data_IF_102373985765
#
_entry.id   IF_102373985765
#
_cell.length_a   1.000
_cell.length_b   1.000
_cell.length_c   1.000
_cell.angle_alpha   90.00
_cell.angle_beta   90.00
_cell.angle_gamma   90.00
#
_symmetry.space_group_name_H-M   'P 1'
#
loop_
_entity.id
_entity.type
_entity.pdbx_description
1 polymer ?
#
# COMPACT_ATOMS: atom_id res chain seq x y z
N UNK A 1 30.01 -0.54 5.65
CA UNK A 1 29.94 -1.12 4.51
C UNK A 1 31.10 -1.34 3.75
N UNK A 2 31.59 -3.19 3.85
CA UNK A 2 32.52 -3.65 3.23
C UNK A 2 32.35 -3.14 1.56
N UNK A 3 33.29 -2.40 0.85
CA UNK A 3 33.35 -2.40 -0.28
C UNK A 3 33.22 -3.94 -1.09
N UNK A 4 32.63 -4.26 -2.16
CA UNK A 4 33.06 -5.45 -3.01
C UNK A 4 34.44 -5.50 -3.15
N UNK A 5 35.00 -6.71 -2.20
CA UNK A 5 36.47 -6.95 -2.75
C UNK A 5 36.55 -8.11 -3.32
N UNK A 6 38.16 -8.21 -4.36
CA UNK A 6 37.77 -8.76 -5.38
C UNK A 6 38.00 -10.18 -5.00
N UNK A 7 38.03 -10.85 -3.58
CA UNK A 7 37.98 -12.45 -2.89
C UNK A 7 35.95 -12.30 -3.38
N UNK A 8 35.04 -11.69 -3.10
CA UNK A 8 33.70 -11.85 -3.11
C UNK A 8 33.56 -11.46 -4.21
N UNK A 9 34.28 -10.98 -5.42
CA UNK A 9 34.12 -11.11 -7.10
C UNK A 9 34.82 -12.34 -7.75
N UNK A 10 35.79 -13.39 -7.19
CA UNK A 10 35.86 -14.03 -7.14
C UNK A 10 34.58 -15.55 -7.01
N UNK A 11 34.61 -15.33 -5.79
CA UNK A 11 33.56 -16.39 -5.99
C UNK A 11 32.19 -16.11 -6.21
N UNK A 12 31.73 -14.80 -6.71
CA UNK A 12 30.90 -14.54 -7.69
C UNK A 12 30.34 -15.47 -8.77
N UNK A 13 31.83 -15.43 -9.06
CA UNK A 13 31.94 -16.38 -10.45
C UNK A 13 31.68 -18.00 -10.50
N UNK A 14 31.62 -18.89 -9.66
CA UNK A 14 31.90 -19.70 -9.49
C UNK A 14 30.17 -19.85 -9.59
N UNK A 15 29.40 -19.16 -9.43
CA UNK A 15 27.69 -19.78 -9.48
C UNK A 15 27.05 -18.44 -10.52
N UNK A 16 26.07 -19.08 -11.31
CA UNK A 16 25.54 -18.79 -12.34
C UNK A 16 24.08 -18.02 -11.73
N UNK A 17 23.95 -16.91 -12.10
CA UNK A 17 22.38 -16.06 -11.58
C UNK A 17 21.53 -15.40 -12.20
N UNK A 18 20.37 -16.98 -12.85
CA UNK A 18 19.49 -16.39 -14.10
C UNK A 18 18.61 -15.87 -13.50
N UNK A 19 17.81 -14.33 -14.24
CA UNK A 19 16.89 -13.82 -13.37
C UNK A 19 15.69 -14.51 -14.12
N UNK A 20 14.48 -14.70 -13.05
CA UNK A 20 13.45 -15.49 -13.65
C UNK A 20 12.43 -14.11 -12.87
N UNK A 21 11.38 -13.74 -13.84
CA UNK A 21 9.75 -12.66 -13.24
C UNK A 21 8.93 -13.29 -12.75
N UNK A 22 8.60 -13.34 -11.43
CA UNK A 22 7.35 -13.12 -10.56
C UNK A 22 5.91 -12.50 -10.63
N UNK A 23 5.27 -12.52 -11.62
CA UNK A 23 4.38 -11.84 -11.65
C UNK A 23 3.34 -11.85 -10.87
N UNK A 24 2.27 -11.37 -10.13
CA UNK A 24 1.04 -11.61 -9.65
C UNK A 24 0.17 -10.56 -9.73
N UNK A 25 -0.95 -10.47 -9.22
CA UNK A 25 -2.25 -10.16 -9.24
C UNK A 25 -2.47 -8.99 -8.08
N UNK A 26 -1.76 -8.06 -8.21
CA UNK A 26 -1.27 -6.86 -7.31
C UNK A 26 -2.92 -6.80 -6.93
N UNK A 27 -4.39 -6.65 -7.71
CA UNK A 27 -5.82 -6.37 -7.32
C UNK A 27 -6.01 -7.15 -6.05
N UNK A 28 -5.47 -8.63 -6.13
CA UNK A 28 -5.56 -9.35 -5.35
C UNK A 28 -4.64 -9.61 -4.01
N UNK A 29 -5.04 -9.83 -2.80
CA UNK A 29 -4.44 -10.36 -1.83
C UNK A 29 -2.89 -10.72 -2.12
N UNK A 30 -2.11 -9.84 -1.12
CA UNK A 30 -0.70 -10.31 -1.28
C UNK A 30 -0.24 -11.51 -0.10
N UNK A 31 -1.43 -12.31 0.26
CA UNK A 31 -1.15 -13.73 1.24
C UNK A 31 -1.20 -14.50 -0.18
N UNK A 32 -2.17 -14.22 -1.26
CA UNK A 32 -2.13 -15.53 -2.39
C UNK A 32 -1.18 -14.83 -3.56
N UNK A 33 -0.80 -13.87 -3.17
CA UNK A 33 0.30 -13.29 -4.16
C UNK A 33 1.77 -14.34 -3.26
N UNK A 34 1.76 -14.25 -2.19
CA UNK A 34 3.16 -14.93 -1.65
C UNK A 34 2.88 -16.31 -1.87
N UNK A 35 1.78 -17.17 -1.62
CA UNK A 35 1.56 -18.17 -1.91
C UNK A 35 1.88 -18.81 -3.29
N UNK A 36 1.40 -18.05 -4.36
CA UNK A 36 2.24 -18.38 -5.67
C UNK A 36 3.55 -18.20 -5.62
N UNK A 37 4.35 -16.77 -5.26
CA UNK A 37 5.99 -16.51 -4.69
C UNK A 37 6.50 -17.92 -4.59
N UNK A 38 5.97 -18.51 -3.53
CA UNK A 38 6.52 -20.03 -2.75
C UNK A 38 6.33 -20.88 -4.03
N UNK A 39 4.95 -21.23 -4.19
CA UNK A 39 4.81 -22.51 -5.90
C UNK A 39 6.19 -22.15 -7.13
N UNK A 40 6.38 -20.72 -7.24
CA UNK A 40 7.05 -20.08 -8.13
C UNK A 40 8.45 -20.62 -8.08
N UNK A 41 9.03 -19.97 -6.70
CA UNK A 41 10.03 -20.62 -5.70
C UNK A 41 10.44 -22.14 -6.13
N UNK A 42 10.14 -23.06 -5.87
CA UNK A 42 9.79 -24.35 -5.12
C UNK A 42 10.28 -24.68 -6.92
N UNK A 43 9.26 -24.43 -8.20
CA UNK A 43 9.16 -24.93 -9.35
C UNK A 43 10.82 -24.34 -9.82
N UNK A 44 11.42 -23.21 -9.39
CA UNK A 44 12.46 -22.89 -10.50
C UNK A 44 13.45 -23.97 -9.32
N UNK A 45 13.85 -23.45 -8.04
CA UNK A 45 14.15 -24.69 -7.50
C UNK A 45 14.52 -26.23 -8.38
N UNK A 46 13.36 -26.34 -8.62
CA UNK A 46 13.58 -27.89 -8.94
C UNK A 46 13.90 -28.21 -10.48
N UNK A 47 13.31 -27.46 -11.24
CA UNK A 47 13.59 -26.64 -12.19
C UNK A 47 15.50 -26.51 -12.67
N UNK A 48 16.03 -26.50 -11.90
CA UNK A 48 17.68 -26.30 -11.79
C UNK A 48 18.18 -27.34 -11.33
N UNK A 49 17.73 -28.18 -10.27
CA UNK A 49 18.29 -29.54 -9.74
C UNK A 49 17.96 -30.48 -10.48
N UNK A 50 17.19 -30.89 -11.11
CA UNK A 50 16.85 -31.41 -13.03
C UNK A 50 17.19 -31.33 -13.69
N UNK A 51 18.39 -30.46 -14.22
CA UNK A 51 18.84 -30.20 -15.08
C UNK A 51 20.45 -30.46 -14.20
N UNK A 52 20.52 -30.83 -13.05
CA UNK A 52 22.22 -31.35 -12.43
C UNK A 52 22.57 -30.50 -11.96
N UNK A 53 22.01 -29.10 -11.56
CA UNK A 53 22.49 -28.02 -11.20
C UNK A 53 22.50 -27.98 -9.52
N UNK A 54 23.03 -27.02 -8.69
CA UNK A 54 23.37 -27.26 -7.24
C UNK A 54 22.68 -25.61 -7.22
N UNK A 55 21.60 -25.68 -6.86
CA UNK A 55 20.92 -24.62 -6.47
C UNK A 55 19.42 -24.99 -5.33
N UNK A 56 19.96 -24.49 -4.31
CA UNK A 56 19.29 -25.05 -3.48
C UNK A 56 18.40 -23.93 -1.98
N UNK A 57 18.57 -22.75 -2.68
CA UNK A 57 17.84 -20.82 -2.42
C UNK A 57 18.07 -20.35 -3.52
N UNK A 58 16.78 -19.33 -3.41
CA UNK A 58 17.06 -18.05 -4.56
C UNK A 58 17.30 -16.61 -3.85
N UNK A 59 17.60 -15.50 -4.40
CA UNK A 59 18.00 -14.23 -4.04
C UNK A 59 16.29 -13.64 -4.57
N UNK A 60 15.86 -12.88 -4.12
CA UNK A 60 14.15 -12.31 -4.08
C UNK A 60 14.82 -10.78 -4.25
N UNK A 61 14.46 -10.42 -5.17
CA UNK A 61 14.45 -8.78 -5.88
C UNK A 61 13.02 -8.05 -5.93
N UNK A 62 12.63 -7.40 -4.72
CA UNK A 62 11.66 -6.73 -4.87
C UNK A 62 11.27 -4.96 -5.29
N UNK A 63 10.38 -4.63 -5.81
CA UNK A 63 9.89 -3.61 -6.27
C UNK A 63 8.73 -3.28 -5.64
N UNK A 64 8.42 -1.87 -4.84
CA UNK A 64 7.23 -1.53 -4.07
C UNK A 64 6.77 -2.66 -3.06
N UNK A 65 5.34 -2.33 -3.42
CA UNK A 65 4.88 -3.81 -2.81
C UNK A 65 4.77 -4.81 -2.75
N UNK A 66 5.79 -5.55 -3.98
CA UNK A 66 6.34 -6.57 -4.02
C UNK A 66 6.95 -7.06 -3.04
N UNK A 67 7.71 -6.16 -1.91
CA UNK A 67 8.52 -6.33 -0.80
C UNK A 67 7.30 -6.74 0.12
N UNK A 68 5.94 -6.49 0.16
CA UNK A 68 5.48 -7.55 1.21
C UNK A 68 4.92 -8.71 0.85
N UNK A 69 5.14 -8.75 -0.38
CA UNK A 69 4.84 -10.33 -0.74
C UNK A 69 5.94 -11.19 -0.65
N UNK A 70 7.26 -11.22 -0.83
CA UNK A 70 8.45 -11.38 -0.54
C UNK A 70 8.73 -11.61 1.20
N UNK A 71 7.97 -10.66 1.80
CA UNK A 71 8.14 -10.15 3.34
C UNK A 71 6.96 -11.51 3.82
N UNK A 72 5.79 -11.57 3.35
CA UNK A 72 5.18 -12.77 3.59
C UNK A 72 5.25 -14.01 3.25
N UNK A 73 6.25 -14.29 1.99
CA UNK A 73 6.27 -15.45 2.01
C UNK A 73 7.72 -16.11 2.83
N UNK A 74 9.08 -15.44 2.94
CA UNK A 74 9.69 -15.55 4.08
C UNK A 74 9.48 -15.79 5.35
N UNK A 75 8.32 -15.03 5.57
CA UNK A 75 7.71 -15.29 7.54
C UNK A 75 6.76 -15.53 7.80
N UNK A 76 5.75 -15.72 7.00
CA UNK A 76 4.75 -16.43 7.37
C UNK A 76 3.98 -17.81 6.34
N UNK A 77 5.19 -18.27 5.33
CA UNK A 77 4.73 -19.46 4.48
C UNK A 77 5.93 -20.52 4.74
N UNK A 78 6.66 -20.23 5.45
CA UNK A 78 7.77 -21.04 5.76
C UNK A 78 9.36 -21.23 4.92
N UNK A 79 8.92 -19.60 4.05
CA UNK A 79 10.16 -19.25 2.47
C UNK A 79 11.51 -19.07 3.51
N UNK A 80 11.64 -18.83 4.50
CA UNK A 80 12.93 -18.32 5.17
C UNK A 80 14.19 -19.06 4.63
N UNK A 81 14.07 -20.44 4.78
CA UNK A 81 15.19 -21.57 4.51
C UNK A 81 15.43 -21.51 2.87
N UNK A 82 14.71 -21.38 2.20
CA UNK A 82 15.10 -21.43 0.39
C UNK A 82 15.09 -19.83 0.36
N UNK A 83 15.48 -19.06 0.90
CA UNK A 83 16.02 -17.41 0.37
C UNK A 83 17.57 -17.70 1.00
N UNK A 84 17.94 -17.09 0.25
CA UNK A 84 19.77 -16.55 0.18
C UNK A 84 19.50 -14.95 0.97
N UNK A 85 18.83 -14.40 0.46
CA UNK A 85 18.84 -13.06 0.75
C UNK A 85 17.31 -12.27 -0.11
N UNK A 86 17.22 -10.76 0.66
CA UNK A 86 15.84 -9.83 -0.27
C UNK A 86 16.63 -8.42 0.15
N UNK A 87 16.49 -8.32 -1.82
CA UNK A 87 16.76 -6.52 -1.80
C UNK A 87 15.59 -6.16 -2.07
N UNK A 88 15.14 -5.15 -1.10
CA UNK A 88 14.04 -4.49 -1.60
C UNK A 88 14.11 -3.02 -2.09
N UNK A 89 13.44 -2.62 -3.37
CA UNK A 89 13.39 -1.75 -3.83
C UNK A 89 12.19 -0.96 -3.62
N UNK A 90 12.37 0.41 -2.49
CA UNK A 90 10.96 1.20 -2.41
C UNK A 90 9.87 0.59 -1.52
N UNK A 91 9.93 -0.60 -1.18
CA UNK A 91 9.47 -1.36 -0.14
C UNK A 91 7.90 -0.71 1.20
N UNK A 92 6.62 -0.21 0.96
CA UNK A 92 6.19 0.51 1.77
C UNK A 92 5.91 -0.32 2.41
N UNK A 93 6.91 -0.49 3.67
CA UNK A 93 7.16 -1.74 4.71
C UNK A 93 6.12 -1.72 5.75
N UNK A 94 5.15 -0.39 6.17
CA UNK A 94 4.28 -0.57 7.07
C UNK A 94 3.20 0.16 6.58
N UNK A 95 3.10 0.45 5.31
CA UNK A 95 2.00 1.23 4.52
C UNK A 95 2.62 2.07 3.81
N UNK A 96 1.15 3.01 3.64
CA UNK A 96 1.70 4.51 3.14
C UNK A 96 0.77 5.76 3.10
N UNK A 97 0.98 7.03 3.95
CA UNK A 97 -0.18 7.70 4.02
C UNK A 97 -0.86 8.54 2.78
N UNK A 98 -0.25 8.19 1.55
CA UNK A 98 -0.48 8.24 0.56
C UNK A 98 -1.54 7.67 -0.11
N UNK A 99 -1.90 6.33 0.24
CA UNK A 99 -2.69 5.45 0.26
C UNK A 99 -4.30 6.16 0.60
N UNK A 100 -4.24 6.29 2.16
CA UNK A 100 -5.54 7.06 2.21
C UNK A 100 -5.78 8.44 1.92
N UNK A 101 -4.83 9.16 1.47
CA UNK A 101 -5.18 10.93 0.39
C UNK A 101 -5.62 10.19 -0.95
N UNK A 102 -4.91 9.05 -1.64
CA UNK A 102 -5.81 8.80 -2.98
C UNK A 102 -7.27 8.07 -2.84
N UNK A 103 -7.70 7.59 -1.90
CA UNK A 103 -8.78 7.13 -1.59
C UNK A 103 -10.05 8.12 -1.43
N UNK A 104 -9.42 9.23 -0.82
CA UNK A 104 -9.87 10.34 -0.23
C UNK A 104 -10.27 11.56 -1.18
N UNK A 105 -9.35 11.74 -2.15
CA UNK A 105 -9.12 12.85 -2.54
C UNK A 105 -9.34 12.35 -4.73
N UNK A 106 -8.96 11.15 -4.48
CA UNK A 106 -8.48 10.98 -6.48
C UNK A 106 -7.00 11.06 -6.09
N UNK A 107 -6.73 10.80 -7.37
CA UNK A 107 -4.72 10.92 -7.51
C UNK A 107 -4.60 12.93 -7.65
N UNK A 108 -3.34 12.70 -6.96
CA UNK A 108 -2.64 14.13 -7.15
C UNK A 108 -2.37 14.38 -8.72
N UNK A 109 -3.13 15.83 -9.36
CA UNK A 109 -1.97 16.07 -10.44
C UNK A 109 -0.41 15.84 -10.02
N UNK A 110 0.28 15.31 -11.49
CA UNK A 110 1.67 15.05 -11.54
C UNK A 110 2.83 15.52 -11.00
N UNK A 111 2.42 16.40 -10.41
CA UNK A 111 3.66 17.73 -9.33
C UNK A 111 4.23 17.20 -8.57
N UNK A 112 4.41 16.30 -8.41
CA UNK A 112 5.14 15.44 -6.56
C UNK A 112 6.23 14.43 -7.07
N UNK A 113 7.50 14.58 -7.77
CA UNK A 113 7.87 14.00 -8.27
C UNK A 113 8.20 12.70 -8.48
N UNK A 114 8.90 11.02 -7.95
CA UNK A 114 8.91 10.09 -8.28
C UNK A 114 7.50 9.34 -7.71
N UNK A 115 7.04 9.97 -6.49
CA UNK A 115 5.43 9.43 -5.83
C UNK A 115 4.66 9.85 -7.23
N UNK A 116 4.88 11.12 -7.91
CA UNK A 116 4.16 11.21 -9.29
C UNK A 116 4.73 10.28 -10.71
N UNK A 117 5.53 8.91 -10.46
CA UNK A 117 5.84 8.06 -11.40
C UNK A 117 4.97 6.92 -10.91
N UNK A 118 5.03 6.73 -9.77
CA UNK A 118 4.41 5.31 -9.09
C UNK A 118 3.14 5.83 -8.75
N UNK A 119 2.56 7.35 -8.95
CA UNK A 119 1.45 8.03 -8.72
C UNK A 119 0.94 7.65 -9.99
N UNK A 120 1.42 7.82 -11.06
CA UNK A 120 1.39 7.65 -12.53
C UNK A 120 0.99 6.73 -13.23
N UNK A 121 1.51 5.41 -12.39
CA UNK A 121 1.20 4.13 -12.77
C UNK A 121 -0.20 3.54 -12.01
N UNK A 122 -0.44 4.21 -10.98
CA UNK A 122 -1.22 3.31 -9.71
C UNK A 122 -2.30 4.72 -10.12
N UNK A 123 -2.70 5.86 -10.97
CA UNK A 123 -3.92 6.67 -11.40
C UNK A 123 -4.07 6.40 -12.62
N UNK A 124 -3.86 5.49 -13.73
CA UNK A 124 -3.82 5.18 -14.63
C UNK A 124 -4.30 3.73 -14.46
N UNK A 125 -4.60 3.24 -13.62
CA UNK A 125 -5.29 1.79 -13.28
C UNK A 125 -6.09 1.89 -11.55
N UNK A 126 -6.08 2.70 -10.75
CA UNK A 126 -6.56 2.83 -9.75
C UNK A 126 -7.81 4.41 -10.06
N UNK A 127 -7.15 4.93 -11.11
CA UNK A 127 -8.09 5.83 -10.93
C UNK A 127 -7.72 7.74 -11.44
N UNK A 128 -8.42 8.39 -11.12
CA UNK A 128 -8.08 10.17 -11.56
C UNK A 128 -8.71 10.79 -10.50
N UNK A 129 -9.85 10.01 -10.41
CA UNK A 129 -10.60 10.83 -8.52
C UNK A 129 -10.78 9.99 -7.58
N UNK A 130 -11.42 10.21 -6.74
CA UNK A 130 -12.34 9.29 -5.66
C UNK A 130 -13.32 8.66 -5.68
N UNK A 131 -14.03 8.51 -7.26
CA UNK A 131 -15.44 7.67 -7.17
C UNK A 131 -14.09 6.51 -8.05
N UNK A 132 -13.39 6.77 -9.06
CA UNK A 132 -12.81 5.85 -9.32
C UNK A 132 -11.86 4.94 -8.84
N UNK A 133 -10.84 5.50 -7.86
CA UNK A 133 -10.38 4.54 -6.84
C UNK A 133 -11.10 4.39 -5.99
N UNK A 134 -12.16 4.71 -5.14
CA UNK A 134 -13.29 4.08 -4.14
C UNK A 134 -13.58 2.76 -5.32
N UNK A 135 -14.23 2.83 -5.65
CA UNK A 135 -14.71 1.76 -6.49
C UNK A 135 -13.81 0.33 -7.41
N UNK A 136 -12.81 0.41 -7.43
CA UNK A 136 -11.75 -0.62 -7.36
C UNK A 136 -10.60 -1.02 -6.35
N UNK A 137 -10.30 0.33 -5.61
CA UNK A 137 -9.53 0.11 -4.45
C UNK A 137 -10.03 -0.45 -3.20
N UNK A 138 -11.82 0.05 -3.39
CA UNK A 138 -12.78 -0.46 -1.82
C UNK A 138 -12.88 -2.06 -1.68
N UNK A 139 -12.71 -3.00 -2.80
CA UNK A 139 -12.72 -4.38 -3.59
C UNK A 139 -11.36 -5.01 -3.79
N UNK A 140 -10.28 -4.76 -3.90
CA UNK A 140 -8.56 -4.96 -3.65
C UNK A 140 -8.23 -4.75 -2.34
N UNK A 141 -7.90 -5.97 -1.96
CA UNK A 141 -7.37 -6.46 -0.40
C UNK A 141 -5.63 -5.96 -0.77
N UNK A 142 -5.15 -5.96 -2.15
CA UNK A 142 -3.96 -5.36 -2.45
C UNK A 142 -3.60 -4.49 -2.03
N UNK A 143 -4.49 -3.69 -2.88
CA UNK A 143 -4.78 -1.98 -2.67
C UNK A 143 -4.98 -1.40 -1.25
N UNK A 144 -6.08 -2.31 -0.81
CA UNK A 144 -5.97 -1.83 1.34
C UNK A 144 -5.20 -2.49 1.68
N UNK A 145 -4.20 -2.96 1.40
CA UNK A 145 -2.81 -3.68 2.73
C UNK A 145 -1.86 -2.70 2.51
N UNK A 146 -2.28 -1.93 1.46
CA UNK A 146 -0.76 -0.42 1.09
C UNK A 146 -1.55 0.75 2.38
N UNK A 147 -2.82 0.64 3.16
CA UNK A 147 -2.83 1.71 4.22
C UNK A 147 -1.95 1.22 5.30
N UNK A 148 -1.91 2.67 5.77
CA UNK A 148 -0.84 2.68 7.13
C UNK A 148 -1.08 1.74 8.24
N UNK A 149 -0.01 0.87 8.51
CA UNK A 149 -0.31 -0.34 9.31
C UNK A 149 -0.03 0.49 11.05
N UNK A 150 -0.35 -0.23 12.04
CA UNK A 150 -0.54 0.34 13.66
C UNK A 150 0.77 0.95 13.59
N UNK A 151 2.36 0.18 13.13
CA UNK A 151 3.29 0.75 13.15
C UNK A 151 3.69 1.77 12.74
N UNK A 152 3.00 2.29 11.77
CA UNK A 152 3.32 3.58 10.92
C UNK A 152 3.70 4.56 11.34
N UNK A 153 3.40 4.59 12.81
CA UNK A 153 3.13 6.25 13.47
C UNK A 153 2.04 6.98 13.86
N UNK A 154 1.71 8.10 14.52
CA UNK A 154 0.88 8.55 14.81
C UNK A 154 0.26 9.96 14.50
N UNK A 155 1.18 10.69 13.52
CA UNK A 155 1.25 11.78 12.99
C UNK A 155 1.10 12.14 11.64
N UNK A 156 0.67 10.55 10.99
CA UNK A 156 0.48 11.04 9.26
C UNK A 156 -0.51 11.26 8.89
N UNK A 157 -1.90 11.87 9.74
CA UNK A 157 -2.95 12.81 8.81
C UNK A 157 -3.17 13.84 9.73
N UNK A 158 -3.27 14.95 9.20
CA UNK A 158 -3.89 16.45 9.46
C UNK A 158 -4.79 16.81 9.07
N UNK A 159 -6.04 16.86 9.67
CA UNK A 159 -7.42 17.86 9.72
C UNK A 159 -7.14 19.02 10.30
N UNK A 160 -7.50 20.19 8.78
CA UNK A 160 -7.28 21.14 9.75
C UNK A 160 -8.99 22.45 9.37
N UNK A 161 -9.12 21.90 10.21
CA UNK A 161 -10.86 23.06 10.47
C UNK A 161 -10.57 24.11 10.15
N UNK A 162 -11.85 24.92 9.58
CA UNK A 162 -11.36 26.57 9.23
C UNK A 162 -11.19 27.77 10.35
N UNK A 163 -11.25 27.29 11.45
CA UNK A 163 -10.68 28.20 12.21
C UNK A 163 -9.60 28.31 12.58
N UNK A 164 -8.32 27.16 11.74
CA UNK A 164 -7.19 26.73 12.27
C UNK A 164 -7.01 25.71 12.98
N UNK A 165 -7.93 25.01 13.75
CA UNK A 165 -7.56 23.66 14.70
C UNK A 165 -7.53 22.74 13.87
N UNK A 166 -6.12 21.87 14.61
CA UNK A 166 -5.21 20.82 13.78
C UNK A 166 -6.01 19.36 14.54
N UNK A 167 -6.44 18.53 13.93
CA UNK A 167 -6.92 17.30 14.38
C UNK A 167 -5.48 16.37 13.80
N UNK A 168 -4.54 15.67 14.91
CA UNK A 168 -3.20 15.01 14.37
C UNK A 168 -3.63 13.04 14.43
N UNK A 169 -4.04 12.55 13.62
CA UNK A 169 -4.42 11.50 13.68
C UNK A 169 -3.18 10.28 12.94
N UNK A 170 -3.27 8.86 13.54
CA UNK A 170 -4.28 8.17 14.44
C UNK A 170 -3.74 9.02 16.17
N UNK A 171 -3.12 10.07 15.96
CA UNK A 171 -2.73 10.19 17.92
C UNK A 171 -3.84 10.94 18.38
N UNK A 172 -4.99 11.83 17.69
CA UNK A 172 -6.11 12.18 18.54
C UNK A 172 -7.18 11.40 18.37
N UNK A 173 -7.29 10.06 17.79
CA UNK A 173 -8.20 8.82 17.98
C UNK A 173 -8.71 8.61 19.47
N UNK A 174 -9.94 8.39 19.78
CA UNK A 174 -10.79 8.08 20.93
C UNK A 174 -9.69 6.95 21.19
N UNK A 175 -9.83 6.84 22.25
CA UNK A 175 -9.38 5.48 22.77
C UNK A 175 -10.42 4.15 22.78
N UNK A 176 -10.49 3.06 22.02
CA UNK A 176 -11.41 1.98 22.43
C UNK A 176 -12.19 1.70 23.53
N UNK A 177 -13.02 1.17 23.50
CA UNK A 177 -13.57 0.34 24.69
C UNK A 177 -12.60 -0.43 25.54
N UNK A 178 -11.59 -1.28 24.85
CA UNK A 178 -10.50 -1.85 25.62
C UNK A 178 -9.41 -1.57 25.98
N UNK A 179 -9.61 -0.07 25.82
CA UNK A 179 -8.81 0.95 26.47
C UNK A 179 -7.02 0.79 25.81
N UNK A 180 -7.45 0.34 24.52
CA UNK A 180 -5.87 0.54 23.76
C UNK A 180 -5.75 1.03 22.27
N UNK A 181 -5.41 2.45 22.15
CA UNK A 181 -5.11 3.24 21.41
C UNK A 181 -4.39 2.61 20.32
N UNK A 182 -3.79 1.70 20.05
CA UNK A 182 -3.11 0.98 19.05
C UNK A 182 -4.29 0.22 17.96
N UNK A 183 -5.66 -0.34 18.28
CA UNK A 183 -6.83 -1.04 17.56
C UNK A 183 -7.71 0.12 17.35
N UNK A 184 -7.24 1.83 17.40
CA UNK A 184 -8.53 2.35 16.89
C UNK A 184 -7.98 3.01 15.28
N UNK A 185 -6.82 2.93 15.27
CA UNK A 185 -6.77 2.58 13.97
C UNK A 185 -7.79 2.76 12.76
N UNK A 186 -7.91 1.21 12.77
CA UNK A 186 -9.13 0.79 11.90
C UNK A 186 -10.37 0.71 11.92
N UNK A 187 -10.78 1.30 12.87
CA UNK A 187 -11.93 1.40 13.25
C UNK A 187 -12.20 3.07 13.36
N UNK A 188 -11.63 3.86 13.75
CA UNK A 188 -11.33 5.29 13.79
C UNK A 188 -11.10 5.65 12.35
N UNK A 189 -11.09 5.22 11.76
CA UNK A 189 -10.44 5.77 10.62
C UNK A 189 -10.21 4.95 9.26
N UNK A 190 -10.41 3.64 9.03
CA UNK A 190 -10.37 2.52 7.91
C UNK A 190 -12.01 2.66 8.03
N UNK A 191 -12.90 2.34 8.87
CA UNK A 191 -14.19 1.77 8.79
C UNK A 191 -15.26 2.66 9.54
N UNK A 192 -14.43 4.08 9.69
CA UNK A 192 -15.70 5.25 9.83
C UNK A 192 -16.24 5.64 9.05
N UNK A 193 -17.67 5.82 9.09
CA UNK A 193 -19.16 6.25 8.58
C UNK A 193 -19.24 7.92 8.85
N UNK A 194 -18.55 8.29 9.98
CA UNK A 194 -19.74 9.05 10.23
C UNK A 194 -18.65 10.26 9.95
N UNK A 195 -17.45 10.39 10.36
CA UNK A 195 -16.74 11.70 10.26
C UNK A 195 -16.63 12.19 8.48
N UNK A 196 -16.46 13.46 8.38
CA UNK A 196 -16.36 14.18 7.18
C UNK A 196 -14.63 13.30 6.61
N UNK A 197 -14.02 13.37 6.83
CA UNK A 197 -12.44 13.04 6.74
C UNK A 197 -12.29 11.72 6.57
N UNK A 198 -13.43 10.73 6.73
CA UNK A 198 -13.49 8.89 6.28
C UNK A 198 -13.01 8.99 5.30
N UNK A 199 -12.30 7.37 5.48
CA UNK A 199 -11.40 7.17 4.37
C UNK A 199 -12.69 6.73 3.06
N UNK A 200 -13.39 6.15 3.73
CA UNK A 200 -14.70 5.49 2.46
C UNK A 200 -15.66 6.36 2.82
N UNK A 201 -15.93 6.69 1.20
CA UNK A 201 -17.84 7.06 1.44
C UNK A 201 -18.31 5.81 0.59
N UNK A 202 -19.09 5.58 1.49
CA UNK A 202 -20.18 4.50 1.41
C UNK A 202 -21.03 4.27 0.15
N UNK A 203 -21.28 5.38 -0.18
CA UNK A 203 -22.23 6.22 -1.63
C UNK A 203 -21.38 6.21 -2.89
N UNK A 204 -19.52 5.37 -2.67
CA UNK A 204 -19.03 5.42 -3.98
C UNK A 204 -18.37 3.80 -4.47
N UNK A 205 -18.77 3.07 -3.42
CA UNK A 205 -18.09 1.78 -3.34
C UNK A 205 -18.99 0.90 -4.27
N UNK A 206 -20.03 1.28 -4.56
CA UNK A 206 -20.19 0.40 -5.80
C UNK A 206 -21.16 1.24 -7.23
N UNK A 207 -20.12 1.38 -8.35
CA UNK A 207 -20.28 2.52 -9.03
C UNK A 207 -22.04 2.08 -10.42
N UNK A 208 -22.41 0.81 -9.42
CA UNK A 208 -23.74 0.30 -9.89
C UNK A 208 -25.11 0.87 -9.28
N UNK A 209 -25.25 1.48 -8.50
CA UNK A 209 -25.73 1.95 -7.18
C UNK A 209 -26.00 3.25 -7.41
N UNK A 210 -27.06 3.27 -8.78
CA UNK A 210 -26.86 4.62 -9.43
C UNK A 210 -28.05 5.60 -8.58
N UNK A 211 -28.93 4.84 -7.57
CA UNK A 211 -30.04 5.59 -7.04
C UNK A 211 -29.46 5.17 -5.34
N UNK A 212 -28.51 5.37 -5.03
CA UNK A 212 -28.42 5.55 -4.09
C UNK A 212 -29.20 4.45 -2.68
N UNK A 213 -29.65 3.10 -3.43
CA UNK A 213 -30.50 2.64 -2.21
C UNK A 213 -29.27 2.20 -1.02
N UNK A 214 -30.11 2.56 -0.05
CA UNK A 214 -29.77 2.00 1.48
C UNK A 214 -29.02 0.62 1.22
N UNK A 215 -30.06 0.16 1.11
CA UNK A 215 -29.99 -1.28 1.50
C UNK A 215 -28.55 -1.82 0.63
N UNK A 216 -28.10 -1.78 -0.40
CA UNK A 216 -27.07 -1.53 -1.05
C UNK A 216 -25.90 -1.44 -0.57
N UNK A 217 -26.11 -0.07 0.02
CA UNK A 217 -25.39 0.52 1.01
C UNK A 217 -24.39 -0.23 1.82
N UNK A 218 -25.43 -0.47 2.57
CA UNK A 218 -25.12 -1.15 3.83
C UNK A 218 -24.73 -2.60 3.55
N UNK A 219 -24.79 -3.24 2.37
CA UNK A 219 -24.80 -4.29 2.00
C UNK A 219 -22.91 -4.39 1.18
N UNK A 220 -22.69 -3.19 0.42
CA UNK A 220 -21.48 -3.07 -0.16
C UNK A 220 -20.70 -2.43 1.44
N UNK A 221 -20.87 -2.15 2.21
CA UNK A 221 -19.98 -1.65 2.97
C UNK A 221 -19.96 -2.98 4.18
N UNK A 222 -20.53 -3.58 4.27
CA UNK A 222 -20.58 -5.03 5.37
C UNK A 222 -19.50 -5.45 4.45
N UNK A 223 -19.52 -5.98 2.92
CA UNK A 223 -18.56 -6.42 2.17
C UNK A 223 -16.96 -6.12 2.28
N UNK A 224 -17.33 -4.21 2.23
CA UNK A 224 -15.58 -3.59 2.73
C UNK A 224 -15.10 -4.08 4.07
N UNK A 225 -16.23 -3.64 4.77
CA UNK A 225 -15.74 -3.93 5.95
C UNK A 225 -15.23 -5.23 6.56
N UNK A 226 -15.33 -6.34 5.97
CA UNK A 226 -14.88 -7.76 6.03
C UNK A 226 -13.67 -7.68 5.27
N UNK A 227 -13.28 -7.12 3.97
CA UNK A 227 -12.57 -7.22 3.26
C UNK A 227 -11.30 -6.55 4.80
N UNK A 228 -11.64 -5.92 5.37
CA UNK A 228 -10.53 -4.56 6.02
C UNK A 228 -10.37 -5.50 6.92
N UNK A 229 -11.14 -6.45 7.82
CA UNK A 229 -11.13 -7.15 8.80
C UNK A 229 -10.56 -8.67 9.01
N UNK A 230 -10.44 -9.12 7.65
CA UNK A 230 -10.40 -10.22 7.60
C UNK A 230 -9.14 -10.40 6.50
N UNK A 231 -8.67 -9.39 5.70
CA UNK A 231 -7.68 -9.78 4.87
C UNK A 231 -6.91 -8.63 5.38
N UNK A 232 -7.23 -7.24 5.41
CA UNK A 232 -5.68 -6.60 5.47
C UNK A 232 -5.25 -6.25 7.02
N UNK A 233 -6.32 -6.36 8.15
CA UNK A 233 -5.96 -6.40 9.28
C UNK A 233 -5.23 -7.42 9.75
N UNK A 234 -5.14 -9.04 9.11
CA UNK A 234 -4.37 -9.79 10.02
C UNK A 234 -3.46 -9.74 8.88
N UNK A 235 -3.25 -9.39 7.60
CA UNK A 235 -2.41 -9.28 7.04
C UNK A 235 -1.08 -8.87 7.58
N UNK A 236 -1.39 -7.01 8.08
CA UNK A 236 -0.63 -6.08 8.68
C UNK A 236 0.20 -6.51 9.69
N UNK A 237 -1.00 -7.16 10.73
CA UNK A 237 -0.95 -7.57 12.07
C UNK A 237 0.51 -8.10 11.83
N UNK A 238 0.45 -9.63 10.82
CA UNK A 238 1.24 -11.09 10.43
C UNK A 238 2.82 -10.19 10.00
N UNK A 239 2.94 -9.03 9.51
CA UNK A 239 3.72 -8.97 8.90
C UNK A 239 4.70 -7.81 10.13
N UNK A 240 3.97 -7.27 10.63
CA UNK A 240 4.10 -6.03 11.67
C UNK A 240 5.94 -6.71 12.32
N UNK A 241 6.50 -6.09 12.17
CA UNK A 241 8.44 -6.75 12.85
C UNK A 241 8.79 -7.30 12.47
N UNK A 242 8.35 -8.72 10.83
CA UNK A 242 9.20 -9.49 10.70
C UNK A 242 9.49 -9.05 9.23
N UNK A 243 10.80 -10.10 8.73
CA UNK A 243 11.95 -9.00 8.16
C UNK A 243 12.94 -10.47 7.64
N UNK A 244 13.71 -11.07 6.49
CA UNK A 244 14.12 -11.91 6.58
C UNK A 244 15.36 -11.66 7.36
N UNK A 245 16.60 -12.50 7.49
CA UNK A 245 17.19 -11.70 8.31
C UNK A 245 18.66 -10.85 7.75
N UNK A 246 18.61 -11.53 6.63
CA UNK A 246 19.35 -11.14 5.31
C UNK A 246 18.48 -10.14 4.08
N UNK A 247 17.98 -9.09 5.13
CA UNK A 247 17.67 -7.56 4.14
C UNK A 247 18.30 -6.67 3.60
N UNK A 248 18.04 -6.16 2.16
CA UNK A 248 18.88 -5.25 2.32
C UNK A 248 17.90 -4.29 1.14
N UNK A 249 17.70 -2.70 2.03
CA UNK A 249 16.64 -2.00 1.19
C UNK A 249 17.38 -0.85 0.99
N UNK A 250 16.43 -0.08 -0.13
CA UNK A 250 17.26 1.08 -0.82
C UNK A 250 15.87 2.14 -1.03
N UNK A 251 16.31 2.80 -0.66
CA UNK A 251 14.99 3.98 -0.58
C UNK A 251 15.48 5.30 -0.84
N UNK A 252 14.68 6.21 -1.67
CA UNK A 252 14.73 7.18 -1.53
C UNK A 252 13.99 8.23 -1.09
N UNK A 253 14.74 9.06 -0.03
CA UNK A 253 14.55 10.43 0.14
C UNK A 253 15.11 11.52 0.18
N UNK A 254 14.05 12.61 -0.75
CA UNK A 254 14.28 13.80 -0.97
C UNK A 254 13.99 14.47 0.35
N UNK A 255 15.27 15.84 0.09
CA UNK A 255 15.34 16.32 1.39
C UNK A 255 13.68 17.97 1.35
N UNK A 256 13.08 17.52 -0.46
CA UNK A 256 12.24 18.25 -0.21
C UNK A 256 10.90 17.93 -0.12
N UNK A 257 10.41 18.18 0.78
CA UNK A 257 8.54 17.35 0.98
C UNK A 257 8.42 17.10 2.52
N UNK A 258 8.43 18.14 3.35
CA UNK A 258 7.14 17.76 4.29
C UNK A 258 6.46 18.37 3.48
N UNK A 259 5.58 16.82 3.15
CA UNK A 259 4.19 17.12 3.21
C UNK A 259 3.13 17.33 4.00
N UNK A 260 2.89 18.60 4.13
CA UNK A 260 1.75 18.89 5.27
C UNK A 260 0.77 19.28 4.54
N UNK A 261 0.05 17.55 4.55
CA UNK A 261 -0.98 17.81 3.57
C UNK A 261 -2.31 17.76 4.38
N UNK A 262 -2.95 19.33 4.47
CA UNK A 262 -3.95 19.95 4.86
C UNK A 262 -5.42 18.84 4.36
N UNK A 263 -5.87 18.43 5.10
CA UNK A 263 -7.11 18.37 4.54
C UNK A 263 -8.31 18.75 4.52
N UNK A 264 -9.40 19.69 3.78
CA UNK A 264 -9.97 21.49 4.00
C UNK A 264 -11.40 20.24 3.62
N UNK A 265 -12.31 21.19 3.93
CA UNK A 265 -13.70 21.13 3.57
C UNK A 265 -14.00 22.20 2.39
N UNK A 266 -14.41 22.23 1.18
CA UNK A 266 -15.10 23.24 0.39
C UNK A 266 -16.78 22.55 0.18
N UNK A 267 -17.39 22.73 0.64
CA UNK A 267 -18.63 22.96 0.30
C UNK A 267 -19.25 24.11 0.02
N UNK A 268 -19.58 24.45 -1.53
CA UNK A 268 -20.22 24.99 -2.04
C UNK A 268 -20.86 24.86 -3.89
N UNK A 269 -21.79 24.24 -3.83
CA UNK A 269 -22.39 23.78 -4.91
C UNK A 269 -22.97 25.43 -5.61
N UNK A 270 -22.26 25.94 -6.77
CA UNK A 270 -23.03 26.30 -7.59
C UNK A 270 -22.31 26.75 -8.92
N UNK A 271 -23.26 26.68 -9.75
CA UNK A 271 -23.08 27.02 -11.18
C UNK A 271 -22.81 28.54 -11.51
N UNK A 272 -21.59 28.93 -11.84
CA UNK A 272 -21.04 30.31 -12.23
C UNK A 272 -20.26 29.75 -13.86
N UNK A 273 -20.92 30.60 -15.25
CA UNK A 273 -20.05 30.64 -16.11
C UNK A 273 -19.63 31.40 -16.13
N UNK A 274 -18.23 30.99 -16.90
CA UNK A 274 -17.36 31.15 -17.00
C UNK A 274 -17.31 33.14 -17.85
N UNK A 275 -17.10 34.13 -17.42
CA UNK A 275 -17.25 35.10 -17.88
C UNK A 275 -15.63 35.15 -18.33
N UNK A 276 -14.76 34.83 -19.58
CA UNK A 276 -13.02 34.69 -19.77
C UNK A 276 -12.85 36.32 -19.96
N UNK A 277 -11.68 36.52 -19.63
CA UNK A 277 -11.01 37.80 -19.83
C UNK A 277 -9.65 37.27 -20.08
N UNK A 278 -9.18 37.38 -21.55
CA UNK A 278 -8.31 37.57 -22.75
C UNK A 278 -6.90 37.80 -21.98
N UNK A 279 -5.97 37.66 -22.20
CA UNK A 279 -4.93 38.78 -21.53
C UNK A 279 -4.49 39.75 -22.81
N UNK A 280 -4.07 40.65 -22.80
CA UNK A 280 -3.53 41.66 -23.38
C UNK A 280 -2.44 42.01 -23.26
N UNK A 281 -1.18 41.71 -24.29
CA UNK A 281 0.27 42.14 -24.10
C UNK A 281 0.38 43.63 -23.42
#
# INVERSE_FOLDING_TARGET
>A
MDSLDETYLEVMKLYQFPVHVVGYNWLGSNVLSAKRLSEEVDRIIDKYQTQGMKCSKVILVTHSMGGLVARYYSECLEGRDKIYGIVHGVMPSVGAAATYTRMKRGTENTESGLAGAVGYLTSHILGRNAAEMVAIGSQSSGALELLPANDYGDDWLKVVDRDGSTLTLPADLPVGEDGKKENCLYSGLYLNRDKWWKLMDENLLNPFNTTLNKRQIDSDWLEYENLIKDNVKPFQEQLADKYHPYTYSFLWKSKRGRIIRSVSDSGDGGLERGAGKRPNR
#
